data_IF_732569522266
#
_entry.id   IF_732569522266
#
_cell.length_a   1.000
_cell.length_b   1.000
_cell.length_c   1.000
_cell.angle_alpha   90.00
_cell.angle_beta   90.00
_cell.angle_gamma   90.00
#
_symmetry.space_group_name_H-M   'P 1'
#
loop_
_entity.id
_entity.type
_entity.pdbx_description
1 polymer ?
#
# COMPACT_ATOMS: atom_id res chain seq x y z
N UNK A 1 -13.57 -7.96 1.94
CA UNK A 1 -12.24 -8.66 2.72
C UNK A 1 -10.86 -8.21 2.00
N UNK A 2 -10.23 -8.01 2.69
CA UNK A 2 -8.65 -7.55 2.22
C UNK A 2 -7.83 -8.05 1.47
N UNK A 3 -8.12 -9.42 1.99
CA UNK A 3 -7.52 -10.34 1.27
C UNK A 3 -8.25 -11.46 0.68
N UNK A 4 -7.28 -12.38 -0.22
CA UNK A 4 -8.56 -12.92 -0.83
C UNK A 4 -7.65 -14.07 -1.29
N UNK A 5 -8.35 -15.46 -2.14
CA UNK A 5 -7.70 -16.27 -2.52
C UNK A 5 -7.94 -16.72 -4.10
N UNK A 6 -8.47 -15.65 -4.30
CA UNK A 6 -8.76 -15.46 -6.25
C UNK A 6 -7.23 -14.50 -6.59
N UNK A 7 -6.74 -15.29 -7.20
CA UNK A 7 -5.37 -14.87 -7.66
C UNK A 7 -6.07 -13.14 -8.29
N UNK A 8 -5.24 -11.91 -8.42
CA UNK A 8 -5.14 -10.96 -9.03
C UNK A 8 -3.63 -10.41 -9.54
N UNK A 9 -3.48 -8.95 -9.80
CA UNK A 9 -2.19 -8.39 -10.15
C UNK A 9 -1.27 -8.67 -8.47
N UNK A 10 -1.70 -8.50 -7.39
CA UNK A 10 -1.59 -7.70 -6.17
C UNK A 10 -1.24 -9.03 -5.39
N UNK A 11 0.05 -9.95 -6.13
CA UNK A 11 0.10 -11.06 -4.95
C UNK A 11 0.65 -11.13 -3.66
N UNK A 12 0.22 -11.43 -2.78
CA UNK A 12 0.68 -10.79 -1.08
C UNK A 12 1.71 -12.49 -0.53
N UNK A 13 2.84 -12.28 -0.01
CA UNK A 13 3.48 -13.61 0.50
C UNK A 13 3.85 -12.90 1.80
N UNK A 14 3.54 -13.90 2.77
CA UNK A 14 3.77 -13.73 3.95
C UNK A 14 4.39 -15.26 4.54
N UNK A 15 5.02 -15.10 5.68
CA UNK A 15 5.21 -16.95 6.17
C UNK A 15 3.86 -18.00 6.35
N UNK A 16 2.79 -16.73 6.57
CA UNK A 16 1.84 -17.85 6.85
C UNK A 16 0.94 -18.04 5.24
N UNK A 17 1.99 -18.10 4.42
CA UNK A 17 1.35 -18.34 2.98
C UNK A 17 1.18 -17.53 1.91
N UNK A 18 0.70 -17.94 0.77
CA UNK A 18 0.13 -16.82 -0.15
C UNK A 18 -0.67 -16.66 -0.57
N UNK A 19 -1.39 -15.25 -0.97
CA UNK A 19 -2.59 -14.53 -0.32
C UNK A 19 -2.65 -13.53 -1.70
N UNK A 20 -3.71 -13.03 -2.18
CA UNK A 20 -3.88 -11.79 -3.28
C UNK A 20 -4.63 -10.70 -2.58
N UNK A 21 -4.31 -9.49 -2.76
CA UNK A 21 -5.35 -8.24 -2.28
C UNK A 21 -6.09 -7.41 -3.76
N UNK A 22 -6.72 -7.05 -3.91
CA UNK A 22 -7.87 -6.13 -4.29
C UNK A 22 -7.08 -5.12 -4.98
N UNK A 23 -5.81 -3.98 -4.09
CA UNK A 23 -4.95 -3.20 -4.97
C UNK A 23 -4.11 -2.88 -4.23
N UNK A 24 -3.28 -2.02 -4.00
CA UNK A 24 -1.94 -1.75 -3.71
C UNK A 24 -1.95 -1.42 -2.06
N UNK A 25 -3.22 -1.09 -1.50
CA UNK A 25 -3.65 -0.12 -0.69
C UNK A 25 -3.94 -1.24 0.71
N UNK A 26 -4.52 -2.41 -0.26
CA UNK A 26 -5.09 -3.44 0.75
C UNK A 26 -4.22 -3.97 0.78
N UNK A 27 -3.05 -4.51 0.07
CA UNK A 27 -2.04 -4.39 0.53
C UNK A 27 -0.50 -4.29 1.53
N UNK A 28 -0.58 -2.80 1.01
CA UNK A 28 -0.03 -2.10 2.87
C UNK A 28 -0.34 -1.91 4.07
N UNK A 29 -2.24 -2.36 3.99
CA UNK A 29 -2.92 -2.42 5.11
C UNK A 29 -2.72 -3.98 5.69
N UNK A 30 -2.36 -4.74 5.07
CA UNK A 30 -2.50 -6.28 5.71
C UNK A 30 -1.11 -6.03 5.62
N UNK A 31 0.09 -5.40 5.48
CA UNK A 31 1.47 -5.43 5.86
C UNK A 31 1.59 -4.72 7.38
N UNK A 32 0.24 -3.95 7.66
CA UNK A 32 0.07 -3.49 8.50
C UNK A 32 -0.31 -4.02 9.84
N UNK A 33 -1.27 -5.21 9.82
CA UNK A 33 -2.60 -5.85 10.65
C UNK A 33 -2.03 -7.11 10.91
N UNK A 34 -0.86 -8.01 9.41
CA UNK A 34 -0.46 -9.29 9.52
C UNK A 34 0.63 -9.08 10.67
N UNK A 35 0.79 -10.68 11.33
CA UNK A 35 1.85 -10.30 12.24
C UNK A 35 3.28 -10.89 11.19
N UNK A 36 4.05 -9.70 11.21
CA UNK A 36 5.52 -10.41 10.28
C UNK A 36 5.87 -9.32 9.03
N UNK A 37 6.74 -10.03 8.28
CA UNK A 37 6.81 -8.96 7.24
C UNK A 37 6.07 -9.79 6.30
N UNK A 38 5.67 -8.86 5.10
CA UNK A 38 5.02 -8.84 4.39
C UNK A 38 5.51 -8.47 2.88
N UNK A 39 5.72 -9.48 2.08
CA UNK A 39 6.11 -9.13 0.87
C UNK A 39 4.82 -8.77 -0.52
N UNK A 40 4.73 -7.84 -1.07
CA UNK A 40 4.22 -7.59 -2.14
C UNK A 40 4.19 -7.71 -3.28
N UNK A 41 4.05 -8.28 -4.64
CA UNK A 41 4.09 -8.14 -6.16
C UNK A 41 3.27 -7.99 -6.95
N UNK A 42 3.37 -7.12 -7.96
CA UNK A 42 2.42 -6.33 -8.55
C UNK A 42 2.98 -6.23 -9.89
N UNK A 43 1.99 -6.38 -10.71
CA UNK A 43 2.34 -6.17 -12.12
C UNK A 43 2.14 -3.98 -12.80
N UNK A 44 2.86 -3.48 -13.03
CA UNK A 44 2.78 -2.52 -13.42
C UNK A 44 2.01 -2.30 -14.16
N UNK A 45 0.67 -1.11 -14.22
CA UNK A 45 0.13 -1.51 -15.78
C UNK A 45 0.49 -0.71 -16.54
N UNK A 46 1.36 -0.04 -16.37
CA UNK A 46 1.94 1.03 -18.19
C UNK A 46 2.88 0.40 -18.65
N UNK A 47 3.60 -1.11 -18.11
CA UNK A 47 4.80 -1.68 -18.84
C UNK A 47 4.98 -3.22 -18.45
N UNK A 48 3.43 -3.45 -17.93
CA UNK A 48 3.68 -5.21 -17.32
C UNK A 48 5.12 -5.57 -16.48
N UNK A 49 5.94 -5.00 -15.98
CA UNK A 49 7.15 -4.75 -15.22
C UNK A 49 6.37 -5.42 -13.87
N UNK A 50 7.43 -6.33 -13.21
CA UNK A 50 7.08 -6.77 -11.79
C UNK A 50 7.54 -5.73 -11.21
N UNK A 51 6.81 -5.10 -10.06
CA UNK A 51 6.62 -4.26 -9.19
C UNK A 51 6.24 -4.23 -7.95
N UNK A 52 7.54 -3.97 -6.86
CA UNK A 52 6.76 -4.55 -5.74
C UNK A 52 7.29 -3.65 -4.18
N UNK A 53 6.61 -4.03 -3.21
CA UNK A 53 6.57 -3.75 -1.75
C UNK A 53 7.02 -4.75 -0.62
N UNK A 54 8.29 -4.37 0.31
CA UNK A 54 8.21 -5.28 1.57
C UNK A 54 8.00 -4.02 3.00
N UNK A 55 6.67 -4.19 3.39
CA UNK A 55 6.62 -4.08 4.45
C UNK A 55 6.59 -4.85 5.87
N UNK A 56 7.37 -4.32 6.83
CA UNK A 56 8.11 -4.92 8.14
C UNK A 56 7.86 -3.72 9.37
N UNK A 57 7.42 -4.73 10.02
CA UNK A 57 7.57 -3.98 11.68
C UNK A 57 8.89 -3.94 12.09
N UNK A 58 9.30 -2.66 12.48
CA UNK A 58 10.35 -2.52 13.16
C UNK A 58 10.07 -2.96 14.32
N UNK A 59 11.23 -4.19 14.68
CA UNK A 59 10.58 -4.61 15.88
C UNK A 59 11.38 -3.66 16.82
N UNK A 60 9.90 -3.87 17.67
CA UNK A 60 10.87 -3.29 19.32
C UNK A 60 11.41 -3.67 20.28
N UNK A 61 12.57 -3.83 19.38
CA UNK A 61 13.91 -3.96 20.47
C UNK A 61 13.96 -3.55 21.81
N UNK A 62 14.19 -4.35 22.93
CA UNK A 62 14.31 -4.17 24.16
C UNK A 62 14.99 -2.99 24.57
N UNK A 63 14.68 -1.97 24.57
CA UNK A 63 15.52 -0.41 24.62
C UNK A 63 15.44 0.47 23.47
N UNK A 64 14.45 0.46 23.19
CA UNK A 64 14.08 1.89 22.71
C UNK A 64 13.65 2.82 23.91
N UNK A 65 14.74 3.32 24.44
CA UNK A 65 15.03 4.22 25.49
C UNK A 65 14.24 6.18 24.43
N UNK A 66 13.15 6.41 25.34
CA UNK A 66 12.71 7.35 24.92
C UNK A 66 13.58 8.51 24.32
N UNK A 67 14.24 8.17 23.33
CA UNK A 67 14.68 9.29 22.87
C UNK A 67 13.81 10.11 20.91
N UNK A 68 13.38 11.59 21.68
CA UNK A 68 13.01 12.62 20.84
C UNK A 68 11.36 12.11 20.29
N UNK A 69 10.72 13.07 21.49
CA UNK A 69 9.92 14.15 20.80
C UNK A 69 10.16 14.59 20.01
N UNK A 70 9.94 14.28 18.98
CA UNK A 70 9.81 15.59 17.88
C UNK A 70 10.07 14.66 16.49
N UNK A 71 10.16 13.30 16.16
CA UNK A 71 10.46 12.96 14.68
C UNK A 71 9.72 11.60 15.24
N UNK A 72 8.47 11.46 15.12
CA UNK A 72 7.83 10.07 14.62
C UNK A 72 7.67 9.70 13.12
N UNK A 73 8.41 8.74 12.48
CA UNK A 73 8.32 8.59 10.95
C UNK A 73 6.32 8.50 10.97
N UNK A 74 5.43 8.99 10.22
CA UNK A 74 4.04 9.09 10.27
C UNK A 74 3.72 7.92 10.37
N UNK A 75 4.61 6.96 9.43
CA UNK A 75 4.49 5.17 9.15
C UNK A 75 4.67 4.76 10.68
N UNK A 76 4.36 5.24 11.61
CA UNK A 76 4.94 4.53 12.60
C UNK A 76 5.68 3.78 13.09
N UNK A 77 5.27 2.48 13.73
CA UNK A 77 6.70 1.64 14.02
C UNK A 77 6.74 0.47 12.53
N UNK A 78 6.49 1.33 11.52
CA UNK A 78 6.85 -0.11 10.18
C UNK A 78 7.36 0.63 9.57
N UNK A 79 8.21 -0.15 8.65
CA UNK A 79 9.18 0.16 7.77
C UNK A 79 8.54 -0.58 5.91
N UNK A 80 8.42 0.65 5.02
CA UNK A 80 8.09 -0.03 3.61
C UNK A 80 9.09 -0.02 2.86
N UNK A 81 9.40 -0.40 2.37
CA UNK A 81 10.47 -0.78 1.21
C UNK A 81 9.91 -0.73 -0.25
N UNK A 82 9.96 0.12 -1.03
CA UNK A 82 9.53 -0.24 -2.61
C UNK A 82 10.70 -1.39 -3.53
N UNK A 83 10.54 -2.35 -4.43
CA UNK A 83 11.40 -2.47 -5.19
C UNK A 83 12.19 -1.28 -6.35
N UNK A 84 13.09 -1.63 -6.26
CA UNK A 84 13.83 -0.18 -7.53
C UNK A 84 13.35 0.25 -8.69
N UNK A 85 11.79 -0.80 -9.36
CA UNK A 85 11.05 -0.68 -10.35
C UNK A 85 9.81 0.11 -9.90
N UNK A 86 9.52 0.48 -8.48
CA UNK A 86 8.72 0.89 -7.80
C UNK A 86 8.21 2.28 -7.62
N UNK A 87 7.87 3.08 -7.91
CA UNK A 87 8.26 4.56 -7.82
C UNK A 87 7.33 5.57 -7.35
N UNK A 88 6.17 4.68 -7.94
CA UNK A 88 4.49 5.86 -7.76
C UNK A 88 3.43 4.87 -7.25
N UNK A 89 2.39 5.25 -6.53
CA UNK A 89 1.15 5.03 -5.74
C UNK A 89 0.27 5.60 -6.18
N UNK A 90 -0.77 5.30 -7.13
CA UNK A 90 -2.20 6.27 -7.43
C UNK A 90 -3.12 5.90 -6.15
N UNK A 91 -3.61 7.20 -5.68
CA UNK A 91 -4.76 6.88 -4.62
C UNK A 91 -5.85 7.76 -5.02
N UNK A 92 -6.57 7.70 -5.39
CA UNK A 92 -7.89 8.52 -5.51
C UNK A 92 -8.68 9.62 -4.46
N UNK A 93 -8.29 10.92 -5.21
CA UNK A 93 -8.35 11.78 -4.28
C UNK A 93 -9.56 12.10 -3.63
N UNK A 94 -10.68 11.59 -4.59
CA UNK A 94 -12.02 11.49 -4.34
C UNK A 94 -12.95 10.32 -4.31
N UNK A 95 -14.04 10.52 -3.62
CA UNK A 95 -14.75 9.11 -3.62
C UNK A 95 -16.37 9.63 -4.01
N UNK A 96 -17.12 9.23 -4.68
CA UNK A 96 -18.85 9.35 -4.53
C UNK A 96 -19.42 8.58 -4.03
N UNK A 97 -19.88 8.76 -2.67
CA UNK A 97 -20.54 8.18 -1.87
C UNK A 97 -21.79 7.02 -2.01
N UNK A 98 -21.88 6.22 -1.68
CA UNK A 98 -22.72 4.47 -2.14
C UNK A 98 -22.35 4.23 -3.65
N UNK A 99 -21.14 4.37 -3.96
CA UNK A 99 -20.12 3.32 -5.09
C UNK A 99 -19.59 2.38 -4.22
N UNK A 100 -19.52 1.01 -4.84
CA UNK A 100 -18.65 -0.17 -4.35
C UNK A 100 -17.02 0.33 -4.59
N UNK A 101 -16.72 0.85 -3.04
CA UNK A 101 -15.26 0.48 -2.97
C UNK A 101 -14.36 -0.05 -3.66
N UNK A 102 -14.77 -1.18 -4.13
CA UNK A 102 -13.71 -1.85 -4.97
C UNK A 102 -13.66 -1.44 -6.60
N UNK A 103 -14.99 -1.25 -6.78
CA UNK A 103 -14.90 -0.67 -8.44
C UNK A 103 -14.44 0.58 -8.35
N UNK A 104 -14.78 1.33 -7.37
CA UNK A 104 -14.26 2.69 -7.65
C UNK A 104 -12.59 2.96 -6.85
N UNK A 105 -12.27 2.56 -6.09
CA UNK A 105 -11.13 2.81 -5.02
C UNK A 105 -9.68 1.91 -5.68
N UNK A 106 -10.04 0.59 -5.38
CA UNK A 106 -9.40 -0.44 -5.58
C UNK A 106 -9.08 -0.73 -6.86
N UNK A 107 -10.07 -0.40 -8.14
CA UNK A 107 -9.37 -0.40 -9.71
C UNK A 107 -8.26 0.68 -9.64
N UNK A 108 -8.26 1.75 -9.02
CA UNK A 108 -7.72 2.92 -9.38
C UNK A 108 -6.51 3.20 -8.64
N UNK A 109 -6.65 2.60 -7.76
CA UNK A 109 -5.10 2.85 -6.58
C UNK A 109 -4.37 1.26 -6.80
N UNK A 110 -2.87 1.51 -7.50
CA UNK A 110 -2.24 1.08 -8.20
C UNK A 110 -0.70 0.86 -7.98
N UNK A 111 0.20 0.09 -8.17
CA UNK A 111 1.22 0.03 -8.06
C UNK A 111 1.64 0.62 -9.64
N UNK A 112 3.24 1.44 -9.39
CA UNK A 112 3.77 2.09 -10.59
C UNK A 112 5.20 2.22 -10.80
N UNK A 113 5.97 1.50 -11.77
CA UNK A 113 7.34 1.81 -12.44
C UNK A 113 7.54 3.37 -12.98
N UNK A 114 6.77 3.88 -13.72
CA UNK A 114 6.44 5.35 -13.95
C UNK A 114 5.71 6.28 -14.11
N UNK A 115 5.43 6.89 -14.14
CA UNK A 115 4.10 7.71 -14.26
C UNK A 115 3.80 7.84 -15.40
N UNK A 116 2.70 7.60 -16.42
CA UNK A 116 2.21 7.47 -17.24
C UNK A 116 2.19 9.34 -18.18
N UNK A 117 2.89 9.77 -19.38
CA UNK A 117 2.74 10.81 -19.91
C UNK A 117 1.39 11.45 -19.76
N UNK A 118 0.32 10.77 -20.14
CA UNK A 118 -0.89 10.91 -20.36
C UNK A 118 -1.45 10.00 -19.58
N UNK A 119 -2.36 10.40 -18.14
CA UNK A 119 -3.08 10.03 -17.62
C UNK A 119 -4.87 9.89 -18.46
N UNK A 120 -5.31 8.86 -18.82
CA UNK A 120 -6.48 9.14 -19.49
C UNK A 120 -7.35 9.80 -19.61
N UNK A 121 -7.88 9.90 -19.77
CA UNK A 121 -9.16 10.92 -19.74
C UNK A 121 -10.49 10.28 -18.69
N UNK A 122 -10.14 9.65 -17.10
CA UNK A 122 -10.88 9.11 -16.36
C UNK A 122 -11.70 10.34 -15.17
N UNK A 123 -12.68 10.41 -15.22
CA UNK A 123 -13.56 10.91 -14.32
C UNK A 123 -13.89 10.80 -12.74
N UNK A 124 -12.17 11.12 -12.40
CA UNK A 124 -12.09 11.55 -11.05
C UNK A 124 -10.43 11.68 -10.68
N UNK A 125 -10.09 12.60 -9.90
CA UNK A 125 -8.49 12.85 -9.70
C UNK A 125 -8.33 12.16 -8.85
N UNK A 126 -6.82 11.29 -9.71
CA UNK A 126 -6.21 10.37 -8.41
C UNK A 126 -5.24 11.18 -8.13
N UNK A 127 -4.48 11.18 -6.69
CA UNK A 127 -3.34 11.31 -6.19
C UNK A 127 -1.96 10.86 -6.61
N UNK A 128 -0.90 11.22 -7.20
CA UNK A 128 0.39 10.26 -7.53
C UNK A 128 0.98 10.64 -6.15
N UNK A 129 1.82 9.46 -5.50
CA UNK A 129 2.48 9.45 -4.15
C UNK A 129 3.82 8.68 -4.44
N UNK A 130 4.42 8.85 -3.73
CA UNK A 130 5.82 8.08 -3.54
C UNK A 130 4.85 6.92 -2.26
N UNK A 131 6.57 5.59 -3.04
CA UNK A 131 5.45 4.00 -2.03
C UNK A 131 5.41 4.54 -0.40
N UNK A 132 5.99 5.96 -0.17
CA UNK A 132 6.16 6.10 1.45
C UNK A 132 5.21 6.64 1.47
N UNK A 133 4.81 7.76 1.26
CA UNK A 133 3.81 9.00 1.34
C UNK A 133 2.34 7.94 1.27
N UNK A 134 2.20 7.15 0.07
CA UNK A 134 1.45 6.05 0.15
C UNK A 134 0.82 5.32 1.40
N UNK A 135 2.13 5.22 1.66
CA UNK A 135 2.26 4.16 2.66
C UNK A 135 1.83 4.91 4.46
N UNK A 136 2.07 5.79 4.58
CA UNK A 136 1.49 7.06 5.48
C UNK A 136 0.48 7.00 5.71
N UNK A 137 -0.40 7.76 4.27
CA UNK A 137 -1.72 7.59 4.22
C UNK A 137 -2.55 6.35 4.64
N UNK A 138 -2.24 5.15 4.13
CA UNK A 138 -2.46 4.09 4.94
C UNK A 138 -2.54 3.77 6.39
N UNK A 139 -1.85 4.17 6.95
CA UNK A 139 -1.23 4.41 8.44
C UNK A 139 -2.56 5.22 9.05
N UNK A 140 -2.32 6.39 8.79
CA UNK A 140 -3.20 7.25 9.20
C UNK A 140 -4.89 6.42 8.60
N UNK A 141 -5.48 6.10 7.80
CA UNK A 141 -6.62 5.02 7.87
C UNK A 141 -6.62 4.25 8.60
N UNK A 142 -5.45 2.88 9.07
CA UNK A 142 -5.39 2.19 9.83
C UNK A 142 -5.71 2.29 11.38
N UNK A 143 -5.11 3.83 11.73
CA UNK A 143 -5.14 4.26 13.14
C UNK A 143 -6.72 4.62 13.11
N UNK A 144 -7.30 5.60 12.31
CA UNK A 144 -8.87 5.99 12.39
C UNK A 144 -9.41 4.63 12.53
N UNK A 145 -9.41 3.67 11.96
CA UNK A 145 -9.92 2.37 11.90
C UNK A 145 -9.93 1.49 13.40
N UNK A 146 -8.42 2.27 13.71
CA UNK A 146 -8.57 1.36 15.27
C UNK A 146 -8.10 -0.34 14.86
N UNK A 147 -7.14 -0.34 13.63
CA UNK A 147 -6.34 -1.83 13.35
C UNK A 147 -5.47 -2.06 13.68
N UNK A 148 -4.67 -0.85 14.20
CA UNK A 148 -2.92 -1.02 14.68
C UNK A 148 -2.92 0.45 15.52
#
# INVERSE_FOLDING_TARGET
>A
SLITGIPTPHRLVHPGGTAWTWCIFDAMLAGLVLPGPVRVQSTCPASDREVGLDVRPLRAGRGFRRCAEGNRPAAGPWRIRATEAANWVTVPAAFEPGIDLRADFCCRTRLWAQRPAAIGSESAPVAWLAPDEAFAVTVEVARRLRLV
#
